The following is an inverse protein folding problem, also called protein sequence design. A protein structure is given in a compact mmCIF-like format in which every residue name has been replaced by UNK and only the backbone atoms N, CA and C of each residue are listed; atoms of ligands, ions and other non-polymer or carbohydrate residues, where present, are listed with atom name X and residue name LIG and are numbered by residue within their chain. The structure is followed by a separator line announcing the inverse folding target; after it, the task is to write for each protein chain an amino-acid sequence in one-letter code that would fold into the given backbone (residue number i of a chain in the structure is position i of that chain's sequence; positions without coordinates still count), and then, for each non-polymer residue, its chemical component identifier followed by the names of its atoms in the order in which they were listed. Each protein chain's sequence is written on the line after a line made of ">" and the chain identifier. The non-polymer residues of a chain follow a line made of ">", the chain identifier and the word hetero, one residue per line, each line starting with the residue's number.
data_IF_542949368677
#
_entry.id   IF_542949368677
#
_cell.length_a   1.000
_cell.length_b   1.000
_cell.length_c   1.000
_cell.angle_alpha   90.00
_cell.angle_beta   90.00
_cell.angle_gamma   90.00
#
_symmetry.space_group_name_H-M   'P 1'
#
loop_
_entity.id
_entity.type
_entity.pdbx_description
1 polymer ?
#
# COMPACT_ATOMS: atom_id res chain seq x y z
N UNK A 1 14.15 10.35 5.64
CA UNK A 1 14.67 9.14 4.62
C UNK A 1 13.73 9.06 3.88
N UNK A 2 14.08 9.01 2.24
CA UNK A 2 13.39 9.13 1.13
C UNK A 2 12.37 7.68 1.65
N UNK A 3 11.06 7.81 1.23
CA UNK A 3 10.32 6.58 0.76
C UNK A 3 9.80 6.16 1.92
N UNK A 4 10.11 6.57 3.59
CA UNK A 4 9.62 6.15 5.17
C UNK A 4 8.07 5.51 5.03
N UNK A 5 7.36 6.16 4.02
CA UNK A 5 5.94 5.60 3.78
C UNK A 5 6.14 4.72 3.37
N UNK A 6 6.34 3.54 2.27
CA UNK A 6 6.17 3.06 1.27
C UNK A 6 6.84 1.98 2.25
N UNK A 7 8.05 2.41 3.10
CA UNK A 7 8.89 1.46 4.06
C UNK A 7 7.34 0.46 5.10
N UNK A 8 7.10 2.09 5.91
CA UNK A 8 6.00 1.19 6.78
C UNK A 8 4.71 0.81 6.00
N UNK A 9 4.05 0.93 5.06
CA UNK A 9 3.63 0.39 3.90
C UNK A 9 3.87 -1.11 3.79
N UNK A 10 4.93 -1.65 3.26
CA UNK A 10 5.40 -2.44 2.61
C UNK A 10 5.44 -3.71 3.98
N UNK A 11 5.53 -3.52 5.08
CA UNK A 11 5.81 -3.94 6.13
C UNK A 11 4.30 -4.33 6.61
N UNK A 12 3.41 -3.71 6.81
CA UNK A 12 2.00 -3.75 6.85
C UNK A 12 1.28 -4.67 5.55
N UNK A 13 1.56 -4.59 4.50
CA UNK A 13 1.57 -5.43 3.42
C UNK A 13 2.18 -6.91 3.50
N UNK A 14 3.20 -7.19 4.09
CA UNK A 14 3.92 -8.52 4.65
C UNK A 14 3.39 -8.93 5.51
N UNK A 15 2.94 -8.26 6.79
CA UNK A 15 2.18 -8.82 7.81
C UNK A 15 1.14 -9.20 7.20
N UNK A 16 -0.06 -8.36 6.25
CA UNK A 16 -1.17 -8.46 6.03
C UNK A 16 -1.29 -10.37 5.03
N UNK A 17 -0.26 -10.60 4.63
CA UNK A 17 -0.23 -12.07 3.80
C UNK A 17 0.20 -13.01 4.75
N UNK A 18 0.86 -12.71 5.78
CA UNK A 18 1.78 -12.91 6.26
C UNK A 18 3.16 -13.59 5.48
N UNK A 19 4.09 -12.85 5.15
CA UNK A 19 5.00 -12.94 4.62
C UNK A 19 5.85 -13.50 5.64
N UNK A 20 6.08 -12.68 6.56
CA UNK A 20 6.68 -12.59 8.08
C UNK A 20 6.48 -14.04 8.94
N UNK A 21 5.61 -14.88 8.72
CA UNK A 21 5.46 -15.92 8.83
C UNK A 21 6.20 -17.48 8.93
N UNK A 22 6.77 -17.68 9.83
CA UNK A 22 7.39 -19.67 9.47
C UNK A 22 6.31 -20.07 8.55
N UNK A 23 6.90 -21.13 7.64
CA UNK A 23 6.05 -21.94 6.56
C UNK A 23 4.49 -22.65 7.59
N UNK A 24 4.78 -23.15 8.90
CA UNK A 24 3.95 -24.11 8.95
C UNK A 24 2.63 -23.13 9.89
N UNK A 25 3.28 -22.00 9.91
CA UNK A 25 2.22 -20.83 10.08
C UNK A 25 1.25 -20.25 9.70
N UNK A 26 2.10 -20.32 8.11
CA UNK A 26 1.39 -19.75 6.81
C UNK A 26 0.61 -20.25 6.35
N UNK A 27 0.60 -22.13 6.41
CA UNK A 27 -0.46 -22.99 6.16
C UNK A 27 -1.70 -23.08 6.41
N UNK A 28 -1.78 -22.48 7.52
CA UNK A 28 -2.82 -21.47 8.15
C UNK A 28 -3.35 -20.53 8.10
N UNK A 29 -2.68 -19.80 7.84
CA UNK A 29 -2.92 -18.20 7.89
C UNK A 29 -3.94 -17.99 6.75
N UNK A 30 -4.81 -17.04 6.45
CA UNK A 30 -5.40 -16.61 5.38
C UNK A 30 -5.47 -15.46 5.20
N UNK A 31 -4.25 -14.74 3.94
CA UNK A 31 -3.85 -13.46 3.47
C UNK A 31 -5.20 -12.29 3.34
N UNK A 32 -4.85 -11.39 3.72
CA UNK A 32 -5.81 -10.49 3.60
C UNK A 32 -5.12 -10.10 2.33
N UNK A 33 -7.01 -9.13 1.38
CA UNK A 33 -6.45 -8.76 -0.12
C UNK A 33 -6.03 -7.54 0.02
N UNK A 34 -5.81 -6.17 -0.79
CA UNK A 34 -4.80 -5.62 -1.04
C UNK A 34 -6.03 -4.54 -0.67
N UNK A 35 -7.42 -4.59 -0.79
CA UNK A 35 -8.17 -3.44 -0.37
C UNK A 35 -8.07 -3.89 1.17
N UNK A 36 -8.72 -5.10 1.79
CA UNK A 36 -8.26 -4.80 3.18
C UNK A 36 -7.46 -4.03 4.02
N UNK A 37 -5.91 -4.60 3.19
CA UNK A 37 -4.76 -3.74 3.41
C UNK A 37 -4.77 -2.12 3.46
N UNK A 38 -4.82 -1.91 2.59
CA UNK A 38 -5.26 -0.31 2.35
C UNK A 38 -6.36 0.06 3.08
N UNK A 39 -7.75 -0.27 3.35
CA UNK A 39 -8.50 -0.17 4.47
C UNK A 39 -7.62 0.30 6.16
N UNK A 40 -6.93 -1.17 6.53
CA UNK A 40 -6.81 -0.94 7.35
C UNK A 40 -5.48 0.04 7.56
N UNK A 41 -4.38 0.02 6.98
CA UNK A 41 -3.29 1.20 6.91
C UNK A 41 -4.21 2.73 6.81
N UNK A 42 -5.43 2.66 6.20
CA UNK A 42 -5.74 4.39 6.56
C UNK A 42 -6.50 4.34 7.69
N UNK A 43 -7.39 3.55 8.16
CA UNK A 43 -7.96 2.99 9.83
C UNK A 43 -6.79 3.48 10.60
N UNK A 44 -5.88 3.20 10.79
CA UNK A 44 -4.64 3.02 11.68
C UNK A 44 -4.01 4.59 11.48
N UNK A 45 -3.97 5.14 10.41
CA UNK A 45 -2.83 6.14 10.08
C UNK A 45 -4.03 7.73 9.58
N UNK A 46 -3.70 8.77 10.04
CA UNK A 46 -4.05 9.96 9.52
C UNK A 46 -4.66 10.29 7.75
N UNK A 47 -5.23 10.92 7.48
CA UNK A 47 -5.25 11.51 6.03
C UNK A 47 -4.35 12.02 5.67
N UNK A 48 -3.72 12.72 6.40
CA UNK A 48 -2.21 13.54 5.84
C UNK A 48 -0.89 12.03 5.28
N UNK A 49 -1.08 11.03 6.25
CA UNK A 49 -0.52 9.90 5.89
C UNK A 49 -0.64 9.18 4.37
N UNK A 50 -1.77 9.25 4.00
CA UNK A 50 -2.23 8.64 2.77
C UNK A 50 -1.96 9.47 1.75
N UNK A 51 -1.65 10.64 1.71
CA UNK A 51 -1.59 11.68 0.65
C UNK A 51 0.02 11.66 0.51
N UNK A 52 0.82 11.47 1.88
CA UNK A 52 2.19 11.04 1.30
C UNK A 52 3.12 10.23 1.08
N UNK A 53 2.23 9.04 1.35
CA UNK A 53 2.33 7.81 1.21
C UNK A 53 2.10 7.97 -0.70
N UNK A 54 0.77 7.97 -1.38
CA UNK A 54 0.21 8.28 -2.55
C UNK A 54 1.54 9.11 -3.44
N UNK A 55 2.04 10.23 -2.67
CA UNK A 55 2.97 11.19 -3.24
C UNK A 55 4.66 11.07 -3.35
N UNK A 56 5.18 9.72 -2.36
CA UNK A 56 6.06 8.80 -2.22
C UNK A 56 6.00 7.61 -3.50
N UNK A 57 4.80 7.11 -3.52
CA UNK A 57 4.41 6.45 -4.14
C UNK A 57 4.98 6.37 -6.03
N UNK A 58 4.44 7.75 -6.65
CA UNK A 58 4.61 8.09 -7.64
C UNK A 58 5.97 8.49 -7.65
N UNK A 59 6.32 9.39 -7.38
CA UNK A 59 8.20 9.49 -7.14
C UNK A 59 8.98 8.62 -7.36
N UNK A 60 8.82 7.29 -6.61
CA UNK A 60 9.11 6.41 -6.86
C UNK A 60 9.22 5.91 -8.30
N UNK A 61 8.07 5.44 -8.63
CA UNK A 61 7.45 5.02 -10.05
C UNK A 61 8.23 6.26 -10.89
N UNK A 62 8.53 7.37 -10.99
CA UNK A 62 8.77 8.33 -11.86
C UNK A 62 10.66 7.67 -11.68
N UNK A 63 11.09 7.52 -10.70
CA UNK A 63 12.80 7.86 -10.20
C UNK A 63 13.32 6.31 -11.05
N UNK A 64 12.53 5.49 -11.09
CA UNK A 64 12.90 4.01 -10.90
C UNK A 64 12.27 3.11 -12.08
N UNK A 65 11.24 3.61 -12.89
CA UNK A 65 10.82 2.71 -13.68
C UNK A 65 11.59 2.45 -15.20
N UNK A 66 11.99 1.55 -15.84
CA UNK A 66 13.15 1.68 -17.00
C UNK A 66 12.09 0.86 -18.04
N UNK A 67 12.59 0.81 -18.99
CA UNK A 67 11.82 0.05 -20.30
C UNK A 67 11.63 -1.34 -19.63
N UNK A 68 11.51 -1.68 -18.93
CA UNK A 68 11.15 -3.69 -18.48
C UNK A 68 10.18 -3.91 -17.18
N UNK A 69 10.25 -2.73 -17.06
CA UNK A 69 9.17 -2.77 -15.82
C UNK A 69 10.13 -1.70 -14.51
N UNK A 70 9.33 -1.73 -13.61
CA UNK A 70 9.46 -1.16 -12.13
C UNK A 70 10.24 -1.80 -11.28
N UNK A 71 11.62 -2.01 -10.96
CA UNK A 71 12.89 -2.37 -10.62
C UNK A 71 12.21 -1.95 -8.49
N UNK A 72 12.58 -3.02 -8.47
CA UNK A 72 13.11 -3.19 -6.93
C UNK A 72 14.25 -2.36 -6.32
N UNK A 73 14.59 -1.04 -6.02
CA UNK A 73 15.50 -0.12 -5.66
C UNK A 73 15.72 0.02 -4.24
N UNK A 74 16.59 -0.27 -3.43
CA UNK A 74 16.57 0.64 -2.13
C UNK A 74 17.34 1.72 -1.82
N UNK A 75 16.48 2.59 -1.11
CA UNK A 75 15.56 1.99 -0.47
C UNK A 75 14.19 2.71 -1.04
N UNK A 76 12.89 2.14 -1.27
CA UNK A 76 12.38 1.49 -0.08
C UNK A 76 12.52 -0.35 -0.02
N UNK A 77 12.66 -0.30 -0.93
CA UNK A 77 13.06 -2.35 -0.91
C UNK A 77 14.15 -2.84 -0.49
N UNK A 78 14.42 -3.49 -0.15
CA UNK A 78 15.58 -5.12 -0.21
C UNK A 78 15.16 -6.05 0.00
N UNK A 79 16.02 -6.93 0.27
CA UNK A 79 15.53 -8.85 0.58
C UNK A 79 14.16 -9.40 0.51
N UNK A 80 14.49 -8.64 1.67
CA UNK A 80 12.67 -8.79 2.78
C UNK A 80 11.50 -8.27 2.46
N UNK A 81 11.24 -7.54 0.99
CA UNK A 81 10.23 -6.59 0.67
C UNK A 81 9.87 -6.67 -0.58
N UNK A 82 10.61 -7.99 -1.13
CA UNK A 82 10.24 -7.66 -2.43
C UNK A 82 9.87 -9.42 -2.69
N UNK A 83 8.47 -9.03 -1.88
CA UNK A 83 7.96 -10.33 -2.62
C UNK A 83 6.06 -10.47 -3.14
N UNK A 84 5.89 -8.63 -3.65
CA UNK A 84 4.73 -8.46 -3.87
C UNK A 84 3.96 -9.63 -4.73
N UNK A 85 4.91 -9.65 -6.06
CA UNK A 85 4.86 -10.48 -6.82
C UNK A 85 3.94 -12.16 -6.20
N UNK A 86 4.52 -12.68 -5.42
CA UNK A 86 4.45 -13.73 -4.82
C UNK A 86 2.75 -13.70 -4.33
N UNK A 87 2.12 -12.72 -3.83
CA UNK A 87 0.54 -12.31 -3.23
C UNK A 87 -0.30 -11.16 -4.28
N UNK A 88 0.47 -11.20 -5.41
CA UNK A 88 -0.78 -9.94 -5.94
C UNK A 88 -0.57 -10.48 -7.25
N UNK A 89 -1.65 -10.33 -8.42
CA UNK A 89 -1.12 -10.45 -9.62
C UNK A 89 -0.32 -9.03 -10.32
N UNK A 90 0.45 -9.59 -10.64
CA UNK A 90 1.02 -8.53 -11.97
C UNK A 90 2.07 -7.89 -10.73
N UNK A 91 3.15 -7.27 -11.59
CA UNK A 91 4.64 -6.65 -11.11
C UNK A 91 4.32 -5.59 -10.28
N UNK A 92 5.44 -5.27 -9.44
CA UNK A 92 5.62 -4.32 -8.76
C UNK A 92 4.96 -2.75 -8.91
N UNK A 93 5.01 -2.28 -10.40
CA UNK A 93 4.14 -1.64 -11.17
C UNK A 93 3.03 -1.65 -11.00
N UNK A 94 2.32 -2.08 -11.45
CA UNK A 94 0.96 -2.99 -10.96
C UNK A 94 0.66 -2.87 -10.18
N UNK A 95 1.07 -3.21 -9.23
CA UNK A 95 0.83 -3.89 -7.01
C UNK A 95 1.11 -1.85 -6.74
N UNK A 96 1.84 -1.24 -6.93
CA UNK A 96 1.72 0.17 -6.91
C UNK A 96 1.05 0.95 -6.88
N UNK A 97 0.79 0.97 -8.28
CA UNK A 97 -1.03 1.58 -9.08
C UNK A 97 -1.84 1.59 -8.31
N UNK A 98 -2.31 0.22 -8.44
CA UNK A 98 -3.22 -0.08 -7.32
C UNK A 98 -3.79 0.25 -6.05
N UNK A 99 -2.21 0.09 -5.85
CA UNK A 99 -2.61 0.74 -3.93
C UNK A 99 -2.76 2.33 -4.36
N UNK A 100 -2.43 2.68 -5.25
CA UNK A 100 -2.78 4.26 -5.42
C UNK A 100 -4.22 4.29 -5.26
N UNK A 101 -4.51 3.50 -6.36
CA UNK A 101 -6.10 3.77 -6.87
C UNK A 101 -7.16 3.71 -5.56
N UNK A 102 -6.59 2.21 -4.79
CA UNK A 102 -7.26 2.13 -3.77
C UNK A 102 -7.62 3.57 -2.62
N UNK A 103 -5.88 4.12 -2.45
CA UNK A 103 -5.81 5.35 -1.65
C UNK A 103 -7.23 6.41 -2.00
N UNK A 104 -7.04 6.34 -3.21
CA UNK A 104 -7.71 7.30 -3.98
C UNK A 104 -9.26 7.31 -3.76
N UNK A 105 -10.11 5.87 -3.95
CA UNK A 105 -10.98 5.55 -3.62
C UNK A 105 -11.44 5.48 -2.45
N UNK A 106 -10.14 5.26 -1.29
CA UNK A 106 -11.08 5.22 -0.19
C UNK A 106 -10.82 6.93 1.38
N UNK A 107 -10.01 7.78 0.19
CA UNK A 107 -9.83 8.85 0.29
C UNK A 107 -11.35 9.41 0.48
N UNK A 108 -11.99 9.61 -1.25
CA UNK A 108 -13.20 9.95 -1.54
C UNK A 108 -14.37 9.52 -0.98
N UNK A 109 -14.85 8.38 -0.22
CA UNK A 109 -15.56 7.56 0.20
C UNK A 109 -15.33 8.87 1.52
N UNK A 110 -14.23 8.48 2.01
CA UNK A 110 -14.55 9.21 3.60
C UNK A 110 -14.60 10.81 3.75
N UNK A 111 -14.02 11.45 2.59
CA UNK A 111 -14.24 13.14 2.70
C UNK A 111 -15.78 12.78 2.58
N UNK A 112 -16.26 12.20 1.55
CA UNK A 112 -17.93 12.60 1.33
C UNK A 112 -18.41 12.05 1.97
N UNK A 113 -18.26 10.97 3.50
CA UNK A 113 -18.77 10.69 4.28
C UNK A 113 -18.83 11.69 5.36
N UNK A 114 -17.77 12.54 5.31
CA UNK A 114 -17.41 13.93 6.75
C UNK A 114 -18.53 15.18 5.68
N UNK A 115 -18.54 15.26 4.31
CA UNK A 115 -19.08 16.42 4.03
C UNK A 115 -20.80 16.37 4.13
N UNK A 116 -21.16 15.09 3.93
CA UNK A 116 -22.06 14.60 4.29
C UNK A 116 -22.80 14.66 5.57
N UNK A 117 -22.31 14.12 6.28
CA UNK A 117 -22.35 14.85 7.98
C UNK A 117 -22.47 16.40 8.53
N UNK A 118 -21.78 16.48 7.52
CA UNK A 118 -21.88 18.12 8.00
C UNK A 118 -23.04 19.14 7.54
N UNK A 119 -23.54 18.79 6.42
CA UNK A 119 -24.24 19.55 5.52
C UNK A 119 -26.34 18.42 6.00
N UNK A 120 -26.08 17.58 6.98
CA UNK A 120 -27.38 17.02 7.90
C UNK A 120 -27.46 17.91 8.83
N UNK A 121 -26.25 18.32 9.28
CA UNK A 121 -26.88 19.42 10.59
C UNK A 121 -26.85 20.40 10.48
N UNK A 122 -27.01 21.15 9.64
CA UNK A 122 -27.33 22.53 8.79
C UNK A 122 -28.77 23.22 8.80
#
# INVERSE_FOLDING_TARGET
>A
MAYGLIIDFIYDVGEGVGEFLPDDEKAQFTPLSLDQIVKNYIDERNLLNVFFLKRQIKRYIKNHMTSEGLEYVAPPFGQETSFVEDYFDGDLHVFLTNVVSLLDKEYEVRVQNFLSKFTRQG
#
